data_IF_875377069591
#
_entry.id   IF_875377069591
#
_cell.length_a   1.000
_cell.length_b   1.000
_cell.length_c   1.000
_cell.angle_alpha   90.00
_cell.angle_beta   90.00
_cell.angle_gamma   90.00
#
_symmetry.space_group_name_H-M   'P 1'
#
loop_
_entity.id
_entity.type
_entity.pdbx_description
1 polymer ?
#
# COMPACT_ATOMS: atom_id res chain seq x y z
N UNK A 1 8.34 -0.33 2.57
CA UNK A 1 7.60 0.96 2.94
C UNK A 1 8.67 2.11 3.79
N UNK A 2 9.10 2.19 4.88
CA UNK A 2 9.76 3.09 5.74
C UNK A 2 10.60 3.86 4.79
N UNK A 3 11.43 3.29 4.42
CA UNK A 3 12.41 4.13 3.32
C UNK A 3 12.08 5.04 2.06
N UNK A 4 10.79 4.35 1.38
CA UNK A 4 10.36 4.78 0.53
C UNK A 4 9.22 6.31 0.53
N UNK A 5 8.50 5.95 2.09
CA UNK A 5 7.77 6.88 2.18
C UNK A 5 5.90 6.69 1.79
N UNK A 6 6.14 4.96 1.84
CA UNK A 6 4.67 5.10 1.07
C UNK A 6 3.92 4.99 1.47
N UNK A 7 2.06 5.08 1.54
CA UNK A 7 1.07 4.63 2.36
C UNK A 7 0.82 3.37 1.78
N UNK A 8 0.98 2.23 2.45
CA UNK A 8 0.02 0.85 1.68
C UNK A 8 -1.57 0.87 1.74
N UNK A 9 -2.04 0.78 0.76
CA UNK A 9 -3.23 0.30 0.71
C UNK A 9 -3.41 -0.91 0.30
N UNK A 10 -4.42 -1.80 0.95
CA UNK A 10 -4.47 -2.95 0.66
C UNK A 10 -5.94 -3.62 0.51
N UNK A 11 -6.14 -4.03 -0.63
CA UNK A 11 -6.69 -4.90 -1.02
C UNK A 11 -7.25 -6.16 -0.90
N UNK A 12 -8.52 -7.08 -0.18
CA UNK A 12 -8.27 -8.11 -0.81
C UNK A 12 -8.52 -8.98 -2.00
N UNK A 13 -8.98 -8.34 -2.61
CA UNK A 13 -9.37 -8.51 -4.25
C UNK A 13 -9.27 -7.33 -4.96
N UNK A 14 -8.97 -7.75 -6.33
CA UNK A 14 -8.41 -6.48 -7.76
C UNK A 14 -10.41 -6.73 -8.32
N UNK A 15 -11.20 -6.36 -7.21
CA UNK A 15 -12.66 -6.21 -7.94
C UNK A 15 -12.96 -4.45 -8.22
N UNK A 16 -14.29 -4.64 -8.63
CA UNK A 16 -14.70 -3.54 -9.24
C UNK A 16 -15.10 -2.41 -7.52
N UNK A 17 -15.47 -3.25 -6.32
CA UNK A 17 -15.66 -2.83 -5.03
C UNK A 17 -14.38 -1.77 -4.60
N UNK A 18 -13.41 -2.48 -5.24
CA UNK A 18 -11.70 -2.30 -4.41
C UNK A 18 -11.35 -1.22 -5.14
N UNK A 19 -11.31 -1.19 -6.67
CA UNK A 19 -11.49 0.00 -7.39
C UNK A 19 -12.06 0.74 -7.13
N UNK A 20 -13.28 1.35 -6.36
CA UNK A 20 -14.44 2.27 -6.42
C UNK A 20 -14.01 2.68 -4.86
N UNK A 21 -13.75 1.76 -4.66
CA UNK A 21 -12.93 2.41 -2.67
C UNK A 21 -11.75 3.01 -3.08
N UNK A 22 -11.10 2.78 -3.71
CA UNK A 22 -9.45 3.83 -3.63
C UNK A 22 -9.74 4.93 -4.40
N UNK A 23 -10.70 4.69 -5.69
CA UNK A 23 -11.53 6.16 -6.07
C UNK A 23 -11.88 7.29 -5.72
N UNK A 24 -12.97 6.54 -4.58
CA UNK A 24 -13.28 7.73 -3.64
C UNK A 24 -12.46 7.91 -2.51
N UNK A 25 -11.75 7.19 -1.74
CA UNK A 25 -10.36 8.09 -0.95
C UNK A 25 -9.61 8.66 -1.89
N UNK A 26 -9.26 8.33 -3.05
CA UNK A 26 -8.24 9.87 -3.65
C UNK A 26 -9.50 10.77 -3.86
N UNK A 27 -10.97 10.54 -4.06
CA UNK A 27 -11.14 12.10 -4.08
C UNK A 27 -11.41 13.03 -2.67
N UNK A 28 -11.15 12.46 -1.50
CA UNK A 28 -11.24 12.66 -0.59
C UNK A 28 -10.21 13.07 0.32
N UNK A 29 -8.66 13.01 -0.16
CA UNK A 29 -7.62 13.23 0.41
C UNK A 29 -6.62 14.37 -1.07
N UNK A 30 -5.54 14.40 -0.13
CA UNK A 30 -4.77 15.58 -0.97
C UNK A 30 -4.30 14.61 -1.72
N UNK A 31 -3.27 15.09 -2.80
CA UNK A 31 -3.10 14.54 -3.96
C UNK A 31 -1.66 13.82 -3.81
N UNK A 32 -1.61 12.91 -3.70
CA UNK A 32 -0.64 12.07 -4.11
C UNK A 32 0.72 12.27 -4.90
N UNK A 33 1.87 12.71 -4.83
CA UNK A 33 3.00 12.92 -5.80
C UNK A 33 2.78 11.54 -6.54
N UNK A 34 3.14 10.34 -6.13
CA UNK A 34 3.13 8.99 -6.85
C UNK A 34 2.26 7.90 -6.58
N UNK A 35 1.96 6.94 -7.10
CA UNK A 35 1.14 6.30 -6.56
C UNK A 35 1.51 5.07 -7.31
N UNK A 36 2.11 4.03 -6.69
CA UNK A 36 2.55 2.59 -7.45
C UNK A 36 1.54 1.41 -7.06
N UNK A 37 1.26 0.86 -7.64
CA UNK A 37 0.30 -0.27 -7.56
C UNK A 37 0.83 -1.61 -8.30
N UNK A 38 0.04 -2.69 -7.47
CA UNK A 38 0.56 -3.98 -7.96
C UNK A 38 -0.48 -5.00 -7.87
N UNK A 39 -1.10 -5.43 -8.75
CA UNK A 39 -2.39 -6.11 -9.35
C UNK A 39 -1.72 -8.02 -8.93
N UNK A 40 -2.60 -8.28 -8.04
CA UNK A 40 -2.69 -9.89 -8.08
C UNK A 40 -3.27 -10.68 -8.90
N UNK A 41 -2.73 -11.14 -9.87
CA UNK A 41 -3.64 -12.10 -10.76
C UNK A 41 -4.53 -13.53 -10.10
N UNK A 42 -5.59 -13.89 -10.34
CA UNK A 42 -5.74 -15.07 -9.66
C UNK A 42 -6.27 -15.62 -11.22
N UNK A 43 -5.76 -15.66 -12.00
CA UNK A 43 -5.91 -16.75 -13.43
C UNK A 43 -7.62 -16.86 -13.83
N UNK A 44 -8.49 -16.24 -13.34
CA UNK A 44 -10.05 -15.96 -13.67
C UNK A 44 -10.75 -14.47 -14.48
N UNK A 45 -11.28 -14.73 -15.72
CA UNK A 45 -11.71 -13.41 -16.26
C UNK A 45 -13.37 -13.87 -15.69
N UNK A 46 -13.18 -12.90 -14.30
CA UNK A 46 -14.62 -12.86 -13.46
C UNK A 46 -15.38 -11.72 -13.72
N UNK A 47 -16.58 -11.71 -13.98
CA UNK A 47 -18.11 -10.22 -14.08
C UNK A 47 -17.55 -9.74 -12.84
N UNK A 48 -16.58 -9.80 -11.97
CA UNK A 48 -16.65 -8.64 -10.94
C UNK A 48 -15.47 -8.06 -10.93
N UNK A 49 -14.02 -8.42 -11.61
CA UNK A 49 -12.38 -7.96 -11.68
C UNK A 49 -12.79 -6.80 -12.60
N UNK A 50 -11.80 -6.12 -11.44
CA UNK A 50 -11.74 -4.56 -12.78
C UNK A 50 -10.64 -4.63 -13.50
N UNK A 51 -10.79 -4.04 -14.70
CA UNK A 51 -10.02 -4.26 -16.00
C UNK A 51 -9.01 -3.35 -15.66
N UNK A 52 -7.30 -3.67 -16.47
CA UNK A 52 -6.32 -2.71 -16.43
C UNK A 52 -6.78 -1.27 -16.64
N UNK A 53 -7.46 -1.21 -17.72
CA UNK A 53 -7.14 0.06 -18.00
C UNK A 53 -8.31 0.95 -16.74
N UNK A 54 -8.93 0.42 -15.84
CA UNK A 54 -9.32 1.15 -14.61
C UNK A 54 -8.55 1.25 -13.86
N UNK A 55 -7.84 0.23 -13.51
CA UNK A 55 -6.84 0.64 -12.48
C UNK A 55 -5.26 1.54 -13.06
N UNK A 56 -5.42 1.50 -14.08
CA UNK A 56 -4.36 2.63 -15.24
C UNK A 56 -5.05 3.77 -14.79
N UNK A 57 -6.39 3.87 -15.36
CA UNK A 57 -6.97 5.47 -14.56
C UNK A 57 -6.96 5.99 -13.33
N UNK A 58 -6.95 4.92 -11.88
CA UNK A 58 -6.73 5.27 -10.88
C UNK A 58 -4.91 5.65 -10.39
N UNK A 59 -4.03 4.79 -11.28
CA UNK A 59 -3.06 5.57 -11.39
C UNK A 59 -2.46 6.83 -11.92
N UNK A 60 -3.45 7.22 -13.06
CA UNK A 60 -3.46 8.67 -13.84
C UNK A 60 -3.93 9.59 -12.93
N UNK A 61 -4.37 9.24 -11.75
CA UNK A 61 -4.22 10.67 -10.63
C UNK A 61 -3.44 10.83 -10.08
N UNK A 62 -2.22 10.26 -9.97
CA UNK A 62 -0.64 10.72 -9.06
C UNK A 62 -0.72 12.31 -9.91
N UNK A 63 -0.37 13.00 -8.80
CA UNK A 63 0.18 14.60 -9.67
C UNK A 63 1.36 14.36 -10.51
N UNK A 64 2.31 13.29 -10.28
CA UNK A 64 3.71 13.05 -11.08
C UNK A 64 3.70 11.77 -11.54
N UNK A 65 3.58 10.82 -11.14
CA UNK A 65 4.10 9.93 -11.61
C UNK A 65 2.72 8.41 -10.75
N UNK A 66 2.57 7.73 -11.87
CA UNK A 66 1.27 6.74 -11.65
C UNK A 66 1.69 5.21 -12.35
N UNK A 67 2.12 3.94 -11.71
CA UNK A 67 2.87 2.82 -11.84
C UNK A 67 2.03 1.82 -11.65
N UNK A 68 2.34 0.62 -12.12
CA UNK A 68 2.20 -0.60 -11.99
C UNK A 68 3.36 -0.72 -11.88
N UNK A 69 4.05 -1.86 -10.39
CA UNK A 69 5.01 -2.66 -10.19
C UNK A 69 4.87 -4.13 -10.21
N UNK A 70 5.48 -5.02 -11.58
CA UNK A 70 5.53 -5.91 -11.58
C UNK A 70 4.18 -6.43 -12.39
N UNK A 71 3.70 -5.25 -13.09
CA UNK A 71 2.47 -6.02 -13.95
C UNK A 71 2.82 -6.01 -15.09
N UNK A 72 2.23 -6.83 -15.72
CA UNK A 72 1.93 -7.21 -16.74
C UNK A 72 0.71 -7.00 -17.57
N UNK A 73 0.17 -5.67 -18.45
CA UNK A 73 -1.54 -5.52 -18.11
C UNK A 73 -1.68 -6.06 -19.58
N UNK A 74 -1.03 -6.57 -20.21
CA UNK A 74 -1.76 -7.16 -21.78
C UNK A 74 -2.04 -8.66 -21.23
N UNK A 75 -1.22 -9.24 -20.12
CA UNK A 75 -1.71 -10.73 -19.83
C UNK A 75 -2.29 -10.44 -18.11
N UNK A 76 -2.77 -9.28 -18.01
CA UNK A 76 -3.80 -8.94 -16.66
C UNK A 76 -5.47 -9.24 -17.45
N UNK A 77 -6.32 -10.17 -16.55
CA UNK A 77 -6.31 -10.52 -15.20
C UNK A 77 -5.07 -12.17 -14.67
N UNK A 78 -4.67 -12.42 -15.94
CA UNK A 78 -4.23 -13.71 -15.88
C UNK A 78 -2.47 -13.68 -15.28
N UNK A 79 -2.02 -12.63 -15.17
CA UNK A 79 -0.81 -12.21 -15.33
C UNK A 79 -0.16 -13.05 -13.79
N UNK A 80 0.16 -14.36 -13.76
CA UNK A 80 0.59 -15.23 -12.56
C UNK A 80 2.16 -14.85 -11.92
N UNK A 81 2.94 -14.27 -13.34
CA UNK A 81 4.37 -13.77 -12.86
C UNK A 81 4.36 -12.17 -12.69
N UNK A 82 3.14 -11.75 -11.52
CA UNK A 82 3.39 -10.06 -10.94
C UNK A 82 3.68 -10.61 -9.64
N UNK A 83 3.72 -11.97 -9.13
CA UNK A 83 4.03 -12.56 -7.60
C UNK A 83 6.06 -12.55 -7.61
N UNK A 84 6.14 -12.68 -8.62
CA UNK A 84 7.55 -12.63 -8.64
C UNK A 84 7.98 -11.40 -9.06
N UNK A 85 7.65 -10.61 -10.18
CA UNK A 85 8.16 -9.64 -10.66
C UNK A 85 8.00 -8.05 -9.65
N UNK A 86 6.42 -8.39 -8.84
CA UNK A 86 6.66 -7.37 -7.96
C UNK A 86 7.58 -6.99 -6.75
N UNK A 87 8.53 -8.22 -6.36
CA UNK A 87 9.29 -7.89 -5.51
C UNK A 87 10.98 -7.00 -6.30
N UNK A 88 11.15 -7.82 -7.42
CA UNK A 88 12.23 -7.19 -8.07
C UNK A 88 12.27 -5.76 -8.60
N UNK A 89 11.36 -5.72 -9.37
CA UNK A 89 10.43 -3.83 -9.61
C UNK A 89 10.64 -3.11 -8.17
N UNK A 90 9.72 -3.87 -7.32
CA UNK A 90 9.50 -2.80 -5.86
C UNK A 90 10.66 -2.01 -5.30
N UNK A 91 11.78 -3.02 -5.49
CA UNK A 91 13.47 -3.13 -5.44
C UNK A 91 14.09 -1.70 -6.08
N UNK A 92 13.23 -1.62 -7.61
CA UNK A 92 13.73 -0.28 -8.56
C UNK A 92 13.86 0.95 -7.85
N UNK A 93 12.70 0.98 -7.17
CA UNK A 93 12.14 2.08 -6.57
C UNK A 93 13.16 2.86 -5.73
N UNK A 94 13.70 4.09 -5.54
CA UNK A 94 14.83 4.73 -5.12
C UNK A 94 13.99 5.54 -3.58
N UNK A 95 14.83 4.62 -2.87
CA UNK A 95 14.51 5.31 -1.36
C UNK A 95 14.56 6.87 -1.65
N UNK A 96 13.50 7.57 -1.08
CA UNK A 96 13.71 8.89 -0.43
C UNK A 96 13.95 9.28 1.13
N UNK A 97 13.77 8.23 2.01
CA UNK A 97 14.29 8.89 3.73
C UNK A 97 15.39 7.13 3.74
N UNK A 98 15.91 7.98 5.14
CA UNK A 98 16.66 6.51 5.39
C UNK A 98 15.60 5.56 6.46
N UNK A 99 16.28 4.59 6.57
CA UNK A 99 15.56 3.78 7.56
C UNK A 99 15.91 4.23 8.92
N UNK A 100 14.59 4.70 9.42
CA UNK A 100 15.04 5.07 11.18
C UNK A 100 15.30 3.80 12.01
N UNK A 101 16.21 4.54 13.28
CA UNK A 101 16.43 4.10 14.06
C UNK A 101 15.54 3.17 14.69
N UNK A 102 15.62 1.87 15.54
CA UNK A 102 15.04 1.71 16.59
C UNK A 102 14.46 2.23 17.85
N UNK A 103 12.96 2.27 17.61
CA UNK A 103 12.53 3.23 18.88
C UNK A 103 13.07 2.56 20.24
N UNK A 104 13.77 3.40 21.04
CA UNK A 104 13.94 2.71 22.33
C UNK A 104 12.90 3.18 23.04
N UNK A 105 12.51 2.38 24.45
CA UNK A 105 11.17 1.68 25.34
C UNK A 105 11.08 3.36 25.61
N UNK A 106 11.75 4.14 26.68
CA UNK A 106 11.87 5.34 26.64
C UNK A 106 11.05 6.56 25.75
N UNK A 107 11.40 6.32 24.62
CA UNK A 107 10.77 6.74 23.47
C UNK A 107 9.53 6.22 23.19
N UNK A 108 8.91 5.33 23.42
CA UNK A 108 7.90 4.98 23.31
C UNK A 108 6.85 5.11 24.36
N UNK A 109 7.41 5.21 26.16
CA UNK A 109 6.82 5.49 26.52
C UNK A 109 6.21 6.66 26.64
N UNK A 110 7.14 7.67 25.99
CA UNK A 110 6.96 9.57 25.98
C UNK A 110 6.15 9.26 24.70
N UNK A 111 5.97 8.78 23.74
CA UNK A 111 4.83 8.80 22.61
C UNK A 111 3.82 8.13 23.10
N UNK A 112 3.30 7.17 23.87
CA UNK A 112 2.39 6.90 24.62
C UNK A 112 1.56 7.78 26.08
N UNK A 113 2.48 8.30 26.65
CA UNK A 113 2.06 9.84 27.33
C UNK A 113 1.51 11.06 26.63
N UNK A 114 2.39 11.15 25.63
CA UNK A 114 1.57 12.19 24.63
C UNK A 114 0.24 11.86 23.77
N UNK A 115 0.21 10.72 23.26
CA UNK A 115 -0.99 10.51 22.41
C UNK A 115 -2.37 10.02 23.26
N UNK A 116 -1.86 10.35 24.80
CA UNK A 116 -3.41 9.98 25.79
C UNK A 116 -4.12 8.59 25.15
N UNK A 117 -5.39 9.02 25.29
CA UNK A 117 -6.53 7.83 24.71
C UNK A 117 -6.65 7.33 23.21
N UNK A 118 -5.78 8.51 22.59
CA UNK A 118 -6.14 8.49 20.98
C UNK A 118 -5.47 6.46 20.62
N UNK A 119 -4.95 5.93 21.09
CA UNK A 119 -4.73 4.40 20.75
C UNK A 119 -5.30 3.76 22.33
N UNK A 120 -5.71 2.30 21.95
CA UNK A 120 -6.00 1.82 22.98
C UNK A 120 -4.84 0.69 23.16
N UNK A 121 -3.62 1.14 23.79
CA UNK A 121 -2.62 0.24 24.04
C UNK A 121 -2.37 0.68 25.36
N UNK A 122 -1.83 -0.42 26.44
CA UNK A 122 -1.34 -0.79 27.64
C UNK A 122 0.08 -0.93 27.91
N UNK A 123 1.16 -0.83 28.55
CA UNK A 123 1.49 -1.76 29.35
C UNK A 123 0.81 -3.07 30.17
N UNK A 124 1.56 -4.14 29.70
CA UNK A 124 0.80 -5.20 31.19
C UNK A 124 1.98 -5.73 31.83
N UNK A 125 2.02 -5.43 33.03
CA UNK A 125 2.78 -5.77 34.24
C UNK A 125 2.45 -7.13 34.26
N UNK A 126 3.86 -7.87 34.15
CA UNK A 126 3.33 -9.70 34.30
C UNK A 126 3.94 -9.64 36.00
N UNK A 127 3.10 -10.35 36.91
CA UNK A 127 3.53 -10.43 38.11
C UNK A 127 5.08 -11.12 38.47
N UNK A 128 6.25 -10.91 38.44
CA UNK A 128 7.20 -11.57 39.58
C UNK A 128 6.82 -12.40 40.04
N UNK A 129 7.03 -13.82 39.82
CA UNK A 129 6.83 -15.15 40.32
C UNK A 129 7.66 -15.04 41.56
#
# INVERSE_FOLDING_TARGET
MLRLGVVPFWTVFNDQMSADRLNNYLDTTNLYDEIYMTLFSKGLHSLGIASSDQWRSILNRASKHGEFIGVDEQKYPVDAASYVRHYTDLKKLDGRYPIPEPLTLDQLDEFLAQAEDCYSVRWIEHPVA
#
